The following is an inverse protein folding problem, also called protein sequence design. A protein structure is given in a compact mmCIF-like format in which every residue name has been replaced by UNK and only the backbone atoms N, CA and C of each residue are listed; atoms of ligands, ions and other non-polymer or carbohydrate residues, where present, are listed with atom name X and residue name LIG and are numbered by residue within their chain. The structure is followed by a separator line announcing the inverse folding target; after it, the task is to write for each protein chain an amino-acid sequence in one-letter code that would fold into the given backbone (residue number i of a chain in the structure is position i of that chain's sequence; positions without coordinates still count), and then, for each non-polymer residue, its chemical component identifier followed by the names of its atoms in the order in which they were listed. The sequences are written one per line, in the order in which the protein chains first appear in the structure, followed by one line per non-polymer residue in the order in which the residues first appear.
data_IF_352244668454
#
_entry.id   IF_352244668454
#
_cell.length_a   1.000
_cell.length_b   1.000
_cell.length_c   1.000
_cell.angle_alpha   90.00
_cell.angle_beta   90.00
_cell.angle_gamma   90.00
#
_symmetry.space_group_name_H-M   'P 1'
#
loop_
_entity.id
_entity.type
_entity.pdbx_description
1 polymer ?
#
# COMPACT_ATOMS: atom_id res chain seq x y z
N UNK A 1 11.08 1.39 -16.16
CA UNK A 1 10.61 0.53 -15.12
C UNK A 1 10.34 1.40 -14.10
N UNK A 2 8.43 1.37 -13.91
CA UNK A 2 8.06 1.73 -12.56
C UNK A 2 8.13 1.80 -11.47
N UNK A 3 8.48 2.49 -10.62
CA UNK A 3 9.32 2.88 -9.32
C UNK A 3 7.48 2.43 -8.94
N UNK A 4 8.28 1.73 -7.26
CA UNK A 4 7.17 0.75 -6.57
C UNK A 4 7.06 1.03 -5.36
N UNK A 5 8.15 1.88 -4.37
CA UNK A 5 8.01 2.03 -3.35
C UNK A 5 8.81 3.27 -3.06
N UNK A 6 8.09 4.16 -2.04
CA UNK A 6 8.46 5.30 -2.17
C UNK A 6 8.97 5.89 -1.09
N UNK A 7 9.32 6.59 -0.47
CA UNK A 7 9.64 6.78 0.73
C UNK A 7 9.71 9.29 1.01
N UNK A 8 8.45 9.33 1.97
CA UNK A 8 7.53 10.64 2.01
C UNK A 8 7.66 10.40 3.35
N UNK A 9 7.89 11.90 3.97
CA UNK A 9 8.02 11.77 5.63
C UNK A 9 8.46 11.22 5.98
N UNK A 10 9.40 10.28 6.12
CA UNK A 10 10.59 9.37 6.62
C UNK A 10 9.92 8.16 7.08
N UNK A 11 8.49 7.86 5.65
CA UNK A 11 7.67 6.62 5.95
C UNK A 11 8.11 6.02 4.32
N UNK A 12 7.83 4.27 4.35
CA UNK A 12 8.29 3.85 3.08
C UNK A 12 6.39 3.99 2.60
N UNK A 13 6.14 3.96 1.25
CA UNK A 13 4.76 4.29 0.71
C UNK A 13 5.05 3.06 -0.28
N UNK A 14 4.17 2.18 -0.80
CA UNK A 14 4.34 1.11 -1.89
C UNK A 14 3.14 1.44 -2.61
N UNK A 15 3.32 0.97 -4.41
CA UNK A 15 1.73 1.05 -4.17
C UNK A 15 0.95 -0.09 -4.86
N UNK A 16 -0.39 0.03 -4.83
CA UNK A 16 -1.12 -0.55 -4.32
C UNK A 16 -1.04 -2.36 -5.02
N UNK A 17 -0.69 -2.59 -6.61
CA UNK A 17 -0.29 -3.46 -6.74
C UNK A 17 0.72 -4.15 -6.35
N UNK A 18 1.94 -3.98 -6.01
CA UNK A 18 2.93 -4.73 -5.13
C UNK A 18 2.44 -4.68 -4.01
N UNK A 19 2.47 -3.36 -3.59
CA UNK A 19 1.79 -3.85 -1.60
C UNK A 19 0.69 -5.06 -1.71
N UNK A 20 -0.17 -5.52 -2.60
CA UNK A 20 -1.04 -6.61 -2.93
C UNK A 20 -0.05 -7.76 -3.00
N UNK A 21 0.84 -7.90 -4.21
CA UNK A 21 1.77 -8.97 -4.58
C UNK A 21 2.65 -9.37 -3.20
N UNK A 22 3.05 -8.61 -2.33
CA UNK A 22 3.96 -8.57 -0.97
C UNK A 22 3.16 -9.19 0.10
N UNK A 23 1.93 -8.21 0.37
CA UNK A 23 1.33 -9.25 1.24
C UNK A 23 0.50 -10.55 0.85
N UNK A 24 0.67 -10.62 -0.20
CA UNK A 24 -0.36 -12.34 -0.97
C UNK A 24 -1.67 -11.87 -0.82
N UNK A 25 -2.32 -11.28 -1.12
CA UNK A 25 -3.93 -10.53 -1.23
C UNK A 25 -3.90 -9.81 -2.53
N UNK A 26 -5.51 -9.85 -2.73
CA UNK A 26 -5.88 -9.03 -4.04
C UNK A 26 -5.72 -7.53 -3.64
N UNK A 27 -5.61 -6.79 -5.20
CA UNK A 27 -6.05 -5.26 -5.25
C UNK A 27 -6.62 -5.24 -4.36
N UNK A 28 -8.19 -5.57 -4.53
CA UNK A 28 -9.76 -5.68 -4.20
C UNK A 28 -9.09 -5.44 -2.63
N UNK A 29 -8.97 -6.33 -2.00
CA UNK A 29 -9.04 -6.39 -0.25
C UNK A 29 -8.11 -5.69 -0.11
N UNK A 30 -7.12 -4.68 -0.64
CA UNK A 30 -5.89 -3.77 -0.28
C UNK A 30 -6.81 -2.03 -0.41
N UNK A 31 -7.29 -2.03 -0.83
CA UNK A 31 -8.39 -1.04 -1.65
C UNK A 31 -9.63 -1.20 -0.53
N UNK A 32 -10.43 -2.55 -0.06
CA UNK A 32 -11.09 -2.44 1.00
C UNK A 32 -10.69 -2.21 2.40
N UNK A 33 -9.62 -2.58 2.20
CA UNK A 33 -9.07 -2.13 3.76
C UNK A 33 -8.26 -0.47 3.83
N UNK A 34 -8.07 0.02 2.79
CA UNK A 34 -7.73 1.79 2.36
C UNK A 34 -9.91 2.13 2.96
N UNK A 35 -10.43 1.77 2.26
CA UNK A 35 -11.93 2.16 2.55
C UNK A 35 -12.62 1.82 3.91
N UNK A 36 -11.99 0.77 4.57
CA UNK A 36 -12.51 0.80 6.09
C UNK A 36 -11.15 1.65 7.24
N UNK A 37 -10.25 2.26 6.70
CA UNK A 37 -9.54 2.86 7.54
C UNK A 37 -8.64 1.77 8.29
N UNK A 38 -8.18 0.40 7.80
CA UNK A 38 -7.47 -0.21 8.80
C UNK A 38 -5.98 -0.55 7.85
N UNK A 39 -5.84 0.58 6.54
CA UNK A 39 -4.34 0.50 6.15
C UNK A 39 -4.29 2.36 5.70
N UNK A 40 -3.27 3.05 6.35
CA UNK A 40 -2.41 4.13 6.12
C UNK A 40 -2.24 4.14 4.31
N UNK A 41 -2.80 5.89 3.43
CA UNK A 41 -3.12 5.29 2.27
C UNK A 41 -3.07 7.20 1.58
N UNK A 42 -1.71 7.36 0.88
CA UNK A 42 -1.95 8.70 0.75
C UNK A 42 -2.05 8.29 -1.19
N UNK A 43 -2.01 9.79 -1.94
CA UNK A 43 -1.85 9.72 -3.48
C UNK A 43 -0.45 10.40 -3.99
N UNK A 44 -0.14 9.67 -4.91
CA UNK A 44 1.49 9.72 -5.10
C UNK A 44 1.61 11.37 -5.28
N UNK A 45 0.77 12.13 -5.88
CA UNK A 45 0.54 13.17 -6.26
C UNK A 45 -0.86 13.70 -5.97
N UNK A 46 -1.34 15.17 -5.72
CA UNK A 46 -2.59 15.92 -5.78
C UNK A 46 -3.56 15.25 -7.21
N UNK A 47 -4.78 14.92 -7.07
CA UNK A 47 -5.06 14.41 -8.86
C UNK A 47 -4.58 13.03 -9.20
N UNK A 48 -3.59 12.97 -8.78
CA UNK A 48 -3.16 11.62 -9.06
C UNK A 48 -3.86 10.20 -9.00
N UNK A 49 -4.38 9.25 -9.79
CA UNK A 49 -5.25 8.09 -9.99
C UNK A 49 -3.91 6.92 -9.12
N UNK A 50 -2.72 6.97 -9.15
CA UNK A 50 -1.63 6.10 -8.17
C UNK A 50 -1.74 6.67 -7.04
N UNK A 51 -2.34 5.27 -5.99
CA UNK A 51 -2.61 5.68 -4.67
C UNK A 51 -1.08 4.53 -3.89
N UNK A 52 -0.61 5.08 -2.79
CA UNK A 52 0.36 4.29 -2.16
C UNK A 52 -0.41 3.96 -0.87
N UNK A 53 0.10 2.91 0.11
CA UNK A 53 -0.14 1.99 1.23
C UNK A 53 1.07 2.07 2.15
N UNK A 54 1.20 2.22 3.36
CA UNK A 54 2.06 2.10 4.55
C UNK A 54 2.75 0.88 4.01
N UNK A 55 3.97 0.73 4.05
CA UNK A 55 4.83 -0.34 3.99
C UNK A 55 4.86 -1.47 4.86
N UNK A 56 4.74 -0.29 6.26
CA UNK A 56 4.42 -1.15 7.50
C UNK A 56 3.63 -2.24 8.05
N UNK A 57 2.25 -1.69 7.63
CA UNK A 57 1.22 -1.87 7.73
C UNK A 57 0.61 -3.34 6.83
N UNK A 58 1.85 -3.14 5.43
CA UNK A 58 1.53 -4.20 4.70
C UNK A 58 2.53 -5.64 4.91
N UNK A 59 3.64 -4.89 5.48
CA UNK A 59 4.36 -5.69 6.18
C UNK A 59 3.71 -7.17 7.40
N UNK A 60 3.14 -6.27 8.19
CA UNK A 60 2.23 -7.01 9.45
C UNK A 60 1.62 -8.06 8.81
N UNK A 61 0.13 -7.22 7.67
CA UNK A 61 -0.76 -8.07 7.18
C UNK A 61 -0.21 -9.27 6.79
N UNK A 62 1.21 -9.43 5.96
CA UNK A 62 1.86 -10.35 5.64
C UNK A 62 2.37 -11.49 6.65
N UNK A 63 2.70 -11.04 7.82
CA UNK A 63 3.34 -11.63 9.12
C UNK A 63 2.12 -12.27 9.66
N UNK A 64 0.78 -11.83 9.96
CA UNK A 64 -0.36 -12.08 10.08
C UNK A 64 -0.91 -13.57 9.31
N UNK A 65 -0.80 -13.73 8.26
CA UNK A 65 -0.89 -14.68 7.32
C UNK A 65 -0.62 -16.02 7.78
N UNK A 66 1.28 -16.18 7.96
CA UNK A 66 1.88 -17.19 8.01
C UNK A 66 2.04 -17.54 9.56
#
# INVERSE_FOLDING_TARGET
MIKQRYEIDGRFWLRIPYAAKLAGVSVASIRKMMGAGSLDWCQLRTGSKTFLVDEQAIISIRLERH
#
